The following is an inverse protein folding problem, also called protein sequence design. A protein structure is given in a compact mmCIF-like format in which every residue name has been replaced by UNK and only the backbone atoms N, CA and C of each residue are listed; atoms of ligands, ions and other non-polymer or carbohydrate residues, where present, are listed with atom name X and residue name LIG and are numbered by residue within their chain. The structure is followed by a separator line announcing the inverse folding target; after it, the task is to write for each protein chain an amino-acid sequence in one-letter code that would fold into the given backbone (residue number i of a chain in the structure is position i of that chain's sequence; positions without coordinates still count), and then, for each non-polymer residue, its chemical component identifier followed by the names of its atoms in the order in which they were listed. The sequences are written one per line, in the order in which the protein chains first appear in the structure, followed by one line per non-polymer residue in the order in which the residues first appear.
data_IF_311745701366
#
_entry.id   IF_311745701366
#
_cell.length_a   1.000
_cell.length_b   1.000
_cell.length_c   1.000
_cell.angle_alpha   90.00
_cell.angle_beta   90.00
_cell.angle_gamma   90.00
#
_symmetry.space_group_name_H-M   'P 1'
#
loop_
_entity.id
_entity.type
_entity.pdbx_description
1 polymer ?
#
# COMPACT_ATOMS: atom_id res chain seq x y z
N UNK A 1 -14.10 -35.43 -7.62
CA UNK A 1 -14.13 -35.99 -9.23
C UNK A 1 -14.40 -34.96 -9.65
N UNK A 2 -13.39 -35.65 -11.32
CA UNK A 2 -13.98 -34.64 -12.11
C UNK A 2 -14.44 -34.69 -13.26
N UNK A 3 -15.55 -34.86 -13.81
CA UNK A 3 -16.84 -34.87 -14.94
C UNK A 3 -16.54 -35.96 -15.78
N UNK A 4 -15.34 -36.69 -16.16
CA UNK A 4 -14.66 -37.50 -17.00
C UNK A 4 -14.58 -38.74 -15.94
N UNK A 5 -14.65 -38.48 -14.96
CA UNK A 5 -14.40 -39.85 -13.70
C UNK A 5 -15.40 -40.42 -13.45
N UNK A 6 -16.61 -39.73 -13.77
CA UNK A 6 -18.27 -39.73 -13.34
C UNK A 6 -19.06 -41.12 -14.58
N UNK A 7 -18.57 -40.47 -15.75
CA UNK A 7 -18.53 -40.63 -17.28
C UNK A 7 -18.46 -42.23 -17.34
N UNK A 8 -17.19 -42.53 -17.16
CA UNK A 8 -15.94 -43.78 -17.38
C UNK A 8 -16.94 -44.98 -16.16
N UNK A 9 -16.99 -44.34 -14.91
CA UNK A 9 -18.31 -45.26 -13.99
C UNK A 9 -19.47 -45.78 -14.80
N UNK A 10 -20.07 -44.57 -15.27
CA UNK A 10 -21.69 -44.72 -15.74
C UNK A 10 -21.38 -45.24 -17.01
N UNK A 11 -20.13 -45.79 -17.86
CA UNK A 11 -20.37 -46.11 -19.07
C UNK A 11 -19.97 -47.58 -18.90
N UNK A 12 -19.02 -48.15 -17.86
CA UNK A 12 -18.22 -49.44 -17.47
C UNK A 12 -20.13 -49.97 -16.49
N UNK A 13 -20.91 -49.31 -15.86
CA UNK A 13 -21.86 -49.88 -15.03
C UNK A 13 -23.13 -50.31 -16.45
N UNK A 14 -23.21 -49.22 -17.48
CA UNK A 14 -23.86 -49.59 -18.59
C UNK A 14 -23.72 -50.67 -19.03
N UNK A 15 -22.22 -50.89 -19.43
CA UNK A 15 -21.58 -51.79 -20.03
C UNK A 15 -21.86 -53.59 -19.56
N UNK A 16 -21.73 -53.08 -18.20
CA UNK A 16 -22.37 -54.88 -17.41
C UNK A 16 -23.68 -55.03 -17.10
N UNK A 17 -24.66 -53.66 -17.22
CA UNK A 17 -26.35 -54.02 -17.61
C UNK A 17 -26.43 -54.52 -18.93
N UNK A 18 -25.48 -53.97 -19.82
CA UNK A 18 -26.19 -54.50 -20.94
C UNK A 18 -25.29 -56.03 -21.33
N UNK A 19 -23.81 -56.55 -20.91
CA UNK A 19 -23.58 -57.98 -20.79
C UNK A 19 -24.71 -58.79 -20.51
N UNK A 20 -25.43 -58.15 -19.02
CA UNK A 20 -26.46 -59.08 -18.30
C UNK A 20 -27.72 -59.53 -19.11
N UNK A 21 -27.98 -58.28 -20.26
CA UNK A 21 -29.27 -58.86 -21.32
C UNK A 21 -29.07 -59.47 -22.11
N UNK A 22 -27.96 -59.88 -22.78
CA UNK A 22 -27.61 -60.02 -23.45
C UNK A 22 -27.47 -62.02 -23.95
N UNK A 23 -27.80 -62.80 -22.71
CA UNK A 23 -26.97 -63.78 -22.71
C UNK A 23 -28.17 -64.81 -22.41
N UNK A 24 -29.12 -65.22 -23.49
CA UNK A 24 -30.56 -66.29 -23.67
C UNK A 24 -29.84 -67.54 -24.06
N UNK A 25 -30.05 -68.50 -22.46
CA UNK A 25 -30.51 -69.34 -22.83
C UNK A 25 -30.48 -70.90 -22.06
N UNK A 26 -32.09 -71.50 -21.16
CA UNK A 26 -31.98 -72.50 -20.51
C UNK A 26 -31.38 -72.71 -19.02
N UNK A 27 -32.08 -73.35 -18.75
CA UNK A 27 -32.44 -74.04 -17.00
C UNK A 27 -32.67 -73.37 -15.74
N UNK A 28 -33.21 -73.80 -15.21
CA UNK A 28 -34.74 -73.28 -13.94
C UNK A 28 -33.74 -72.20 -12.64
N UNK A 29 -32.54 -72.73 -12.50
CA UNK A 29 -31.59 -71.95 -11.46
C UNK A 29 -31.02 -70.69 -11.53
N UNK A 30 -31.20 -70.22 -13.19
CA UNK A 30 -30.38 -69.00 -13.42
C UNK A 30 -31.40 -67.33 -12.70
N UNK A 31 -32.58 -67.50 -12.43
CA UNK A 31 -33.99 -66.67 -11.96
C UNK A 31 -32.91 -65.73 -11.30
N UNK A 32 -31.80 -65.46 -10.90
CA UNK A 32 -31.91 -64.27 -9.92
C UNK A 32 -30.51 -63.53 -9.89
N UNK A 33 -29.47 -64.16 -10.53
CA UNK A 33 -28.17 -63.22 -11.27
C UNK A 33 -27.97 -63.89 -12.07
N UNK A 34 -27.38 -63.05 -13.09
CA UNK A 34 -26.66 -63.37 -13.99
C UNK A 34 -25.36 -63.47 -14.21
N UNK A 35 -24.77 -64.19 -14.63
CA UNK A 35 -23.47 -65.00 -14.38
C UNK A 35 -22.44 -65.49 -13.19
N UNK A 36 -22.96 -64.46 -12.33
CA UNK A 36 -22.07 -64.78 -10.73
C UNK A 36 -23.41 -65.01 -10.00
N UNK A 37 -22.76 -65.62 -9.09
CA UNK A 37 -23.00 -66.40 -7.58
C UNK A 37 -23.69 -64.76 -6.67
N UNK A 38 -24.36 -64.81 -5.67
CA UNK A 38 -24.47 -63.90 -5.13
C UNK A 38 -22.76 -63.06 -3.88
N UNK A 39 -22.46 -63.90 -3.58
CA UNK A 39 -21.47 -63.78 -3.43
C UNK A 39 -20.12 -63.37 -4.39
N UNK A 40 -19.93 -63.73 -5.22
CA UNK A 40 -19.40 -63.44 -6.70
C UNK A 40 -19.85 -61.50 -6.83
N UNK A 41 -20.97 -61.36 -6.48
CA UNK A 41 -21.33 -59.78 -6.68
C UNK A 41 -20.73 -59.00 -5.16
N UNK A 42 -20.89 -59.73 -4.50
CA UNK A 42 -20.31 -59.22 -3.37
C UNK A 42 -19.17 -58.87 -3.10
N UNK A 43 -18.26 -59.77 -3.79
CA UNK A 43 -16.69 -59.66 -3.54
C UNK A 43 -16.58 -58.47 -4.75
N UNK A 44 -17.19 -58.41 -5.89
CA UNK A 44 -17.10 -57.29 -6.78
C UNK A 44 -17.39 -56.15 -5.82
N UNK A 45 -18.34 -55.74 -5.37
CA UNK A 45 -18.72 -54.45 -4.87
C UNK A 45 -17.58 -54.35 -3.67
N UNK A 46 -17.16 -54.97 -3.06
CA UNK A 46 -16.47 -55.00 -1.70
C UNK A 46 -14.68 -54.42 -2.20
N UNK A 47 -14.51 -55.08 -3.78
CA UNK A 47 -13.14 -55.02 -4.27
C UNK A 47 -13.05 -52.91 -4.87
N UNK A 48 -14.38 -53.22 -5.42
CA UNK A 48 -14.51 -51.28 -5.95
C UNK A 48 -14.66 -50.55 -5.02
N UNK A 49 -15.09 -50.78 -3.76
CA UNK A 49 -15.29 -50.08 -2.83
C UNK A 49 -13.64 -49.75 -2.12
N UNK A 50 -13.03 -50.69 -2.01
CA UNK A 50 -11.28 -50.85 -1.60
C UNK A 50 -10.58 -50.47 -3.03
N UNK A 51 -11.06 -49.99 -4.13
CA UNK A 51 -10.02 -49.37 -5.12
C UNK A 51 -10.70 -47.59 -4.44
N UNK A 52 -11.61 -47.57 -4.65
CA UNK A 52 -12.26 -46.42 -4.05
C UNK A 52 -11.84 -45.57 -3.07
N UNK A 53 -11.51 -46.26 -1.87
CA UNK A 53 -10.49 -45.80 -0.63
C UNK A 53 -9.68 -45.69 -0.79
N UNK A 54 -8.40 -46.33 -1.42
CA UNK A 54 -7.20 -46.13 -1.96
C UNK A 54 -6.85 -45.18 -2.48
N UNK A 55 -8.12 -44.72 -3.83
CA UNK A 55 -7.97 -43.38 -4.56
C UNK A 55 -7.91 -42.46 -4.03
N UNK A 56 -9.03 -42.73 -2.85
CA UNK A 56 -9.38 -41.24 -2.00
C UNK A 56 -8.16 -40.92 -0.81
N UNK A 57 -7.47 -41.71 -0.27
CA UNK A 57 -6.73 -41.90 0.85
C UNK A 57 -5.48 -41.08 -0.16
N UNK A 58 -5.18 -41.81 -1.63
CA UNK A 58 -4.07 -41.18 -2.30
C UNK A 58 -4.35 -39.46 -2.73
N UNK A 59 -5.26 -39.44 -3.00
CA UNK A 59 -5.58 -37.82 -3.20
C UNK A 59 -5.67 -36.94 -2.19
N UNK A 60 -6.54 -37.56 -1.06
CA UNK A 60 -6.09 -36.68 0.02
C UNK A 60 -4.66 -36.33 0.69
N UNK A 61 -3.72 -37.86 0.43
CA UNK A 61 -2.27 -37.56 0.68
C UNK A 61 -1.16 -36.60 0.02
N UNK A 62 -1.86 -36.62 -1.59
CA UNK A 62 -1.25 -35.57 -2.13
C UNK A 62 -1.50 -33.93 -2.26
N UNK A 63 -3.07 -34.20 -1.82
CA UNK A 63 -3.46 -32.91 -1.51
C UNK A 63 -2.62 -32.32 -0.19
N UNK A 64 -2.28 -32.84 0.50
CA UNK A 64 -1.96 -32.48 2.11
C UNK A 64 -0.21 -32.06 1.75
N UNK A 65 0.24 -33.39 0.76
CA UNK A 65 1.76 -33.05 0.71
C UNK A 65 1.82 -31.71 -0.24
N UNK A 66 0.84 -31.38 -1.42
CA UNK A 66 1.20 -29.94 -1.84
C UNK A 66 1.15 -28.69 -0.84
N UNK A 67 0.17 -28.76 0.19
CA UNK A 67 -0.20 -28.36 0.98
C UNK A 67 1.17 -27.79 2.13
N UNK A 68 1.67 -28.98 2.36
CA UNK A 68 3.05 -28.78 3.49
C UNK A 68 4.26 -28.13 2.50
N UNK A 69 4.44 -29.03 1.34
CA UNK A 69 5.49 -27.82 0.12
C UNK A 69 5.08 -26.63 0.08
N UNK A 70 3.89 -26.03 0.15
CA UNK A 70 3.51 -24.58 0.00
C UNK A 70 4.17 -23.97 1.25
N UNK A 71 3.91 -24.26 2.02
CA UNK A 71 4.34 -24.16 3.67
C UNK A 71 5.71 -24.16 3.97
N UNK A 72 6.51 -24.71 3.32
CA UNK A 72 7.90 -24.96 3.95
C UNK A 72 8.56 -24.08 2.67
N UNK A 73 8.15 -23.99 1.49
CA UNK A 73 8.49 -23.23 0.57
C UNK A 73 8.71 -21.30 0.77
N UNK A 74 7.43 -21.19 1.30
CA UNK A 74 6.93 -20.17 2.00
C UNK A 74 7.77 -19.17 3.13
N UNK A 75 8.01 -20.74 3.97
CA UNK A 75 9.38 -20.81 5.37
C UNK A 75 10.24 -20.01 4.70
N UNK A 76 10.75 -20.48 3.66
CA UNK A 76 12.36 -20.87 3.38
C UNK A 76 12.83 -18.91 2.74
N UNK A 77 12.01 -18.35 2.54
CA UNK A 77 12.85 -17.07 1.44
C UNK A 77 12.94 -16.08 2.73
N UNK A 78 14.51 -16.90 3.53
CA UNK A 78 15.46 -16.32 4.59
C UNK A 78 16.16 -14.83 3.60
N UNK A 79 15.86 -13.37 3.94
CA UNK A 79 16.03 -12.61 3.17
C UNK A 79 17.02 -11.63 3.57
N UNK A 80 17.99 -12.16 2.95
CA UNK A 80 19.34 -11.58 3.20
C UNK A 80 20.65 -11.13 1.97
N UNK A 81 20.47 -12.01 0.93
CA UNK A 81 21.14 -11.51 -0.09
C UNK A 81 20.33 -11.87 -1.53
N UNK A 82 19.56 -11.25 -2.01
CA UNK A 82 18.67 -11.27 -2.74
C UNK A 82 19.67 -11.80 -4.55
N UNK A 83 20.88 -12.76 -4.81
CA UNK A 83 21.57 -12.67 -5.90
C UNK A 83 20.50 -13.31 -6.75
N UNK A 84 20.82 -12.84 -8.05
CA UNK A 84 20.18 -13.48 -9.12
C UNK A 84 20.31 -14.72 -9.41
N UNK A 85 19.39 -15.94 -10.17
CA UNK A 85 20.39 -17.05 -10.71
C UNK A 85 20.71 -16.34 -11.46
N UNK A 86 22.13 -17.14 -12.43
CA UNK A 86 22.44 -16.69 -13.68
C UNK A 86 21.92 -16.36 -14.81
N UNK A 87 20.84 -17.20 -15.02
CA UNK A 87 19.93 -17.11 -16.20
C UNK A 87 18.90 -16.23 -16.13
N UNK A 88 18.98 -15.37 -14.79
CA UNK A 88 18.27 -13.90 -14.91
C UNK A 88 18.91 -12.89 -15.10
N UNK A 89 20.53 -13.21 -14.52
CA UNK A 89 21.02 -12.01 -14.51
C UNK A 89 21.47 -12.00 -16.12
N UNK A 90 21.85 -13.18 -17.04
CA UNK A 90 21.97 -12.61 -18.11
C UNK A 90 20.78 -12.42 -18.76
N UNK A 91 19.75 -12.52 -18.59
CA UNK A 91 18.06 -11.84 -19.44
C UNK A 91 17.99 -10.48 -19.19
N UNK A 92 18.11 -10.29 -17.41
CA UNK A 92 18.06 -8.95 -17.57
C UNK A 92 18.94 -7.35 -17.56
N UNK A 93 20.70 -8.04 -17.22
CA UNK A 93 21.45 -7.55 -16.75
C UNK A 93 22.85 -8.12 -17.44
N UNK A 94 22.58 -8.50 -18.70
CA UNK A 94 23.61 -9.16 -19.46
C UNK A 94 24.88 -8.08 -19.66
N UNK A 95 24.68 -6.99 -19.94
CA UNK A 95 25.89 -5.89 -19.94
C UNK A 95 26.20 -5.03 -18.85
N UNK A 96 25.73 -5.83 -17.70
CA UNK A 96 25.59 -5.44 -16.37
C UNK A 96 27.03 -4.44 -15.44
N UNK A 97 27.42 -3.71 -14.94
CA UNK A 97 28.40 -4.05 -14.44
C UNK A 97 29.14 -4.04 -12.95
N UNK A 98 29.84 -4.68 -12.99
CA UNK A 98 30.53 -5.47 -11.46
C UNK A 98 29.87 -4.24 -10.26
N UNK A 99 29.80 -3.16 -10.39
CA UNK A 99 29.74 -2.31 -9.08
C UNK A 99 28.31 -2.32 -8.86
N UNK A 100 27.60 -2.23 -7.69
CA UNK A 100 26.11 -2.44 -7.23
C UNK A 100 25.57 -1.27 -7.80
N UNK A 101 24.32 -1.77 -8.94
CA UNK A 101 23.12 -1.17 -9.20
C UNK A 101 22.04 -1.65 -9.19
N UNK A 102 20.84 -0.89 -9.30
CA UNK A 102 19.35 -1.50 -9.16
C UNK A 102 18.99 -2.40 -10.89
N UNK A 103 18.69 -3.59 -11.04
CA UNK A 103 17.92 -4.14 -12.31
C UNK A 103 16.26 -4.18 -11.80
N UNK A 104 16.12 -4.32 -12.95
CA UNK A 104 13.88 -4.21 -13.04
C UNK A 104 13.85 -5.78 -13.65
N UNK A 105 13.20 -6.34 -13.13
CA UNK A 105 12.53 -7.33 -13.82
C UNK A 105 11.50 -7.06 -14.18
N UNK A 106 11.24 -6.92 -15.64
CA UNK A 106 10.18 -5.85 -16.62
C UNK A 106 9.16 -6.69 -16.28
N UNK A 107 8.94 -7.97 -16.49
CA UNK A 107 7.71 -8.58 -16.30
C UNK A 107 6.72 -8.68 -15.05
N UNK A 108 7.82 -8.14 -13.78
CA UNK A 108 6.88 -7.78 -12.36
C UNK A 108 6.70 -6.73 -12.27
N UNK A 109 7.35 -5.16 -12.96
CA UNK A 109 7.16 -4.15 -13.06
C UNK A 109 5.89 -3.78 -13.00
N UNK A 110 5.37 -2.84 -12.10
CA UNK A 110 3.49 -2.76 -12.36
C UNK A 110 3.68 -1.23 -12.93
N UNK A 111 4.68 -0.70 -13.00
CA UNK A 111 4.71 0.41 -13.47
C UNK A 111 4.58 1.88 -11.93
N UNK A 112 4.23 1.52 -10.47
CA UNK A 112 4.18 2.48 -9.61
C UNK A 112 5.01 3.50 -9.73
N UNK A 113 6.05 3.99 -9.72
CA UNK A 113 7.11 4.99 -9.59
C UNK A 113 7.75 4.97 -7.68
N UNK A 114 7.67 3.78 -7.34
CA UNK A 114 7.52 3.58 -5.59
C UNK A 114 9.25 3.80 -5.84
N UNK A 115 9.99 2.81 -6.96
CA UNK A 115 11.60 2.88 -6.89
C UNK A 115 11.99 3.52 -7.17
N UNK A 116 11.33 4.29 -8.40
CA UNK A 116 12.01 5.74 -8.78
C UNK A 116 11.43 6.65 -7.78
N UNK A 117 10.71 6.91 -6.96
CA UNK A 117 10.59 7.99 -5.78
C UNK A 117 11.21 8.04 -4.72
N UNK A 118 11.57 6.95 -4.29
CA UNK A 118 12.87 6.30 -3.69
C UNK A 118 13.98 6.66 -3.93
N UNK A 119 14.15 6.57 -4.71
CA UNK A 119 16.22 7.28 -5.57
C UNK A 119 16.13 8.46 -5.22
N UNK A 120 17.26 8.65 -4.01
CA UNK A 120 17.42 10.20 -4.10
C UNK A 120 18.56 10.90 -5.26
N UNK A 121 19.04 9.60 -5.88
CA UNK A 121 20.11 10.06 -6.85
C UNK A 121 19.59 9.76 -8.28
N UNK A 122 18.19 9.77 -8.47
CA UNK A 122 17.86 9.55 -9.90
C UNK A 122 17.92 8.48 -11.10
N UNK A 123 18.67 7.73 -10.15
CA UNK A 123 19.23 6.46 -10.79
C UNK A 123 17.94 5.58 -11.95
N UNK A 124 16.97 6.13 -11.32
CA UNK A 124 15.69 5.17 -11.85
C UNK A 124 14.83 6.43 -12.66
N UNK A 125 14.51 5.85 -13.90
CA UNK A 125 12.99 7.08 -14.56
C UNK A 125 11.92 5.99 -14.92
N UNK A 126 10.93 6.08 -15.12
CA UNK A 126 9.54 5.69 -15.55
C UNK A 126 10.18 5.95 -17.41
N UNK A 127 10.01 5.08 -18.09
CA UNK A 127 10.46 4.81 -19.35
C UNK A 127 8.91 3.62 -20.19
N UNK A 128 8.29 3.91 -21.17
CA UNK A 128 7.09 3.02 -21.50
C UNK A 128 6.54 2.34 -20.36
N UNK A 129 6.12 3.16 -19.01
CA UNK A 129 5.35 2.80 -18.03
C UNK A 129 6.53 1.31 -17.16
N UNK A 130 7.56 1.81 -17.59
CA UNK A 130 8.48 0.65 -16.86
C UNK A 130 9.16 1.48 -16.16
N UNK A 131 10.02 0.97 -14.48
CA UNK A 131 11.06 1.62 -14.55
C UNK A 131 12.17 1.04 -15.16
N UNK A 132 13.09 1.88 -15.15
CA UNK A 132 14.34 1.61 -15.76
C UNK A 132 15.54 2.28 -15.34
N UNK A 133 16.74 1.63 -14.91
CA UNK A 133 17.64 2.26 -14.49
C UNK A 133 18.78 2.72 -15.57
N UNK A 134 18.52 4.77 -16.08
CA UNK A 134 18.91 5.30 -16.66
C UNK A 134 19.93 6.18 -16.45
N UNK A 135 20.60 6.10 -14.65
CA UNK A 135 21.99 6.63 -15.04
C UNK A 135 22.26 5.36 -13.53
N UNK A 136 22.94 4.69 -13.79
CA UNK A 136 23.27 3.15 -13.44
C UNK A 136 24.30 3.54 -12.39
N UNK A 137 25.66 4.15 -12.87
CA UNK A 137 26.85 4.34 -12.24
C UNK A 137 26.38 6.13 -11.18
N UNK A 138 24.97 6.39 -10.73
CA UNK A 138 24.87 7.47 -9.57
C UNK A 138 24.85 6.35 -8.32
N UNK A 139 24.42 5.24 -8.59
CA UNK A 139 24.15 4.30 -7.48
C UNK A 139 25.00 4.41 -6.43
N UNK A 140 24.21 5.02 -5.13
CA UNK A 140 24.68 5.40 -3.81
C UNK A 140 24.57 3.82 -2.95
N UNK A 141 24.56 2.94 -3.64
CA UNK A 141 24.01 1.58 -2.87
C UNK A 141 23.03 1.46 -1.44
N UNK A 142 21.98 2.54 -1.44
CA UNK A 142 21.17 3.00 -0.34
C UNK A 142 20.01 1.49 -0.32
N UNK A 143 20.38 1.02 -1.61
CA UNK A 143 18.61 -0.07 -1.49
C UNK A 143 17.48 0.45 -1.36
N UNK A 144 17.34 2.14 -0.93
CA UNK A 144 15.25 2.05 -0.87
C UNK A 144 14.69 2.07 -2.25
N UNK A 145 15.12 2.07 -2.99
CA UNK A 145 14.59 1.23 -4.41
C UNK A 145 13.54 -0.10 -4.08
N UNK A 146 14.99 -1.23 -3.81
CA UNK A 146 14.30 -2.43 -3.44
C UNK A 146 13.59 -2.22 -2.39
N UNK A 147 14.06 -1.79 -1.15
CA UNK A 147 12.62 -1.93 0.23
C UNK A 147 11.58 -1.02 -0.25
N UNK A 148 11.67 0.07 -0.94
CA UNK A 148 10.14 0.41 -1.39
C UNK A 148 9.17 -0.03 -2.41
N UNK A 149 9.89 -1.39 -3.33
CA UNK A 149 9.52 -1.88 -4.27
C UNK A 149 8.12 -2.50 -3.95
N UNK A 150 7.04 -2.43 -4.16
CA UNK A 150 6.00 -3.36 -3.21
C UNK A 150 5.47 -4.43 -4.32
N UNK A 151 5.91 -4.52 -5.36
CA UNK A 151 5.75 -6.20 -6.08
C UNK A 151 6.34 -6.94 -5.33
N UNK A 152 5.64 -8.53 -4.70
CA UNK A 152 6.56 -9.58 -4.00
C UNK A 152 6.13 -10.83 -5.43
N UNK A 153 6.91 -11.71 -5.63
CA UNK A 153 8.62 -11.22 -5.57
C UNK A 153 8.97 -9.84 -6.11
N UNK A 154 9.50 -9.16 -5.46
CA UNK A 154 10.35 -7.38 -5.72
C UNK A 154 10.51 -7.64 -7.10
N UNK A 155 10.50 -6.49 -8.07
CA UNK A 155 10.54 -5.92 -9.27
C UNK A 155 11.77 -5.08 -9.84
N UNK A 156 12.09 -4.32 -8.45
CA UNK A 156 13.44 -3.62 -8.68
C UNK A 156 14.41 -3.97 -7.58
N UNK A 157 15.68 -4.77 -7.64
CA UNK A 157 16.69 -4.87 -6.88
C UNK A 157 17.80 -4.85 -7.41
N UNK A 158 18.78 -4.29 -6.18
CA UNK A 158 20.05 -3.94 -6.38
C UNK A 158 20.78 -5.02 -5.89
N UNK A 159 21.58 -5.48 -7.23
CA UNK A 159 22.61 -6.51 -7.35
C UNK A 159 23.90 -5.97 -6.77
N UNK A 160 25.22 -6.86 -6.87
CA UNK A 160 26.52 -7.08 -6.62
C UNK A 160 26.32 -5.58 -5.34
N UNK A 161 25.42 -5.80 -4.27
CA UNK A 161 25.40 -4.80 -3.13
C UNK A 161 26.03 -6.03 -1.98
N UNK A 162 27.04 -5.34 -1.24
CA UNK A 162 27.41 -5.67 -0.53
C UNK A 162 26.90 -4.96 1.47
N UNK A 163 25.65 -4.05 1.14
CA UNK A 163 25.25 -3.47 1.95
C UNK A 163 24.43 -4.43 2.73
N UNK A 164 23.81 -4.27 3.43
CA UNK A 164 22.43 -5.43 4.60
C UNK A 164 21.01 -4.37 4.14
N UNK A 165 20.24 -4.82 3.34
CA UNK A 165 19.20 -4.37 2.99
C UNK A 165 18.55 -4.33 4.25
N UNK A 166 18.08 -3.25 4.43
CA UNK A 166 17.02 -2.76 5.71
C UNK A 166 15.54 -2.71 5.40
N UNK A 167 14.86 -4.20 5.92
CA UNK A 167 13.31 -3.65 5.60
C UNK A 167 13.11 -2.66 5.76
N UNK A 168 11.88 -2.45 5.38
CA UNK A 168 10.89 -1.22 6.17
C UNK A 168 10.39 -1.58 7.09
N UNK A 169 10.91 -0.32 8.46
CA UNK A 169 10.12 -0.45 9.63
C UNK A 169 8.53 -0.81 9.70
N UNK A 170 8.10 -1.53 9.80
CA UNK A 170 6.17 -1.70 9.87
C UNK A 170 6.00 -2.97 10.88
N UNK A 171 4.47 -2.38 11.61
CA UNK A 171 4.25 -3.37 12.57
C UNK A 171 3.82 -4.85 12.10
N UNK A 172 4.52 -5.49 13.18
CA UNK A 172 4.53 -6.91 13.55
C UNK A 172 3.34 -7.68 13.32
N UNK A 173 2.90 -8.17 12.33
CA UNK A 173 1.56 -9.30 12.29
C UNK A 173 1.81 -9.93 12.01
N UNK A 174 0.92 -11.37 12.60
CA UNK A 174 1.17 -12.65 11.80
C UNK A 174 0.44 -12.96 10.28
N UNK A 175 0.13 -13.89 10.25
CA UNK A 175 -0.23 -14.63 9.03
C UNK A 175 -1.90 -14.38 8.39
N UNK A 176 -2.74 -14.26 9.52
CA UNK A 176 -4.18 -13.34 9.69
C UNK A 176 -4.19 -12.08 10.18
N UNK A 177 -3.05 -11.21 9.63
CA UNK A 177 -2.72 -9.95 9.91
C UNK A 177 -3.10 -9.21 11.34
N UNK A 178 -3.35 -10.29 12.47
CA UNK A 178 -3.59 -9.71 13.92
C UNK A 178 -2.03 -9.35 14.18
N UNK A 179 -1.95 -8.04 15.17
CA UNK A 179 -0.53 -7.45 15.50
C UNK A 179 -0.74 -8.54 16.84
N UNK A 180 0.55 -8.12 18.23
CA UNK A 180 1.43 -8.63 19.49
C UNK A 180 -0.30 -8.08 19.61
N UNK A 181 -0.94 -7.21 20.06
CA UNK A 181 -1.87 -6.81 20.81
C UNK A 181 -3.25 -7.51 20.32
N UNK A 182 -4.02 -8.85 21.03
CA UNK A 182 -4.64 -9.74 20.67
C UNK A 182 -6.48 -8.38 20.48
N UNK A 183 -6.37 -9.51 19.25
CA UNK A 183 -8.28 -8.69 18.86
C UNK A 183 -8.12 -7.72 17.97
N UNK A 184 -6.73 -7.36 17.95
CA UNK A 184 -5.83 -5.74 16.78
C UNK A 184 -5.66 -6.26 16.23
N UNK A 185 -6.20 -6.12 14.38
CA UNK A 185 -5.48 -6.03 12.99
C UNK A 185 -4.76 -5.08 12.34
N UNK A 186 -4.15 -5.31 11.58
CA UNK A 186 -3.04 -4.38 10.59
C UNK A 186 -3.80 -4.40 9.31
N UNK A 187 -3.99 -3.59 8.41
CA UNK A 187 -3.88 -3.84 7.09
C UNK A 187 -4.08 -2.53 6.50
N UNK A 188 -3.60 -2.99 5.07
CA UNK A 188 -3.43 -1.58 4.31
C UNK A 188 -1.90 -0.88 4.25
N UNK A 189 -1.47 -0.10 3.58
CA UNK A 189 -0.33 0.70 3.45
C UNK A 189 0.58 0.52 4.55
N UNK A 190 -0.07 0.49 5.79
CA UNK A 190 0.31 0.82 7.02
C UNK A 190 1.72 -0.27 7.80
N UNK A 191 0.74 -1.50 6.67
CA UNK A 191 1.46 -2.63 6.98
C UNK A 191 2.88 -2.96 5.87
N UNK A 192 2.92 -2.14 5.08
CA UNK A 192 4.16 -2.45 3.90
C UNK A 192 3.84 -2.41 2.43
N UNK A 193 2.27 -2.56 1.96
CA UNK A 193 2.11 -2.96 1.06
C UNK A 193 1.45 -1.52 0.28
N UNK A 194 2.12 -0.65 -0.18
CA UNK A 194 1.70 0.25 -0.49
C UNK A 194 0.33 0.06 -2.00
N UNK A 195 -0.12 -0.87 -2.44
CA UNK A 195 -0.57 -0.87 -3.65
C UNK A 195 -2.24 -1.21 -3.33
N UNK A 196 -3.21 -0.41 -3.60
CA UNK A 196 -4.95 -0.33 -3.56
C UNK A 196 -5.06 -2.01 -3.97
N UNK A 197 -4.52 -2.71 -4.76
CA UNK A 197 -5.04 -3.67 -4.60
C UNK A 197 -5.07 -4.82 -3.65
N UNK A 198 -3.64 -4.93 -3.30
CA UNK A 198 -3.26 -5.82 -1.90
C UNK A 198 -3.37 -5.31 -1.10
N UNK A 199 -4.11 -3.62 -0.28
CA UNK A 199 -4.57 -2.96 0.68
C UNK A 199 -6.23 -3.97 0.52
N UNK A 200 -6.82 -3.32 -0.57
CA UNK A 200 -8.18 -4.42 -0.69
C UNK A 200 -8.33 -5.34 -0.62
N UNK A 201 -7.49 -6.53 -0.67
CA UNK A 201 -7.79 -7.88 -0.89
C UNK A 201 -7.15 -8.03 0.68
N UNK A 202 -6.44 -7.76 1.44
CA UNK A 202 -6.38 -7.58 2.80
C UNK A 202 -7.20 -7.24 3.38
N UNK A 203 -8.23 -6.57 3.14
CA UNK A 203 -9.44 -5.92 4.26
C UNK A 203 -10.37 -6.78 4.02
N UNK A 204 -10.55 -7.43 2.35
CA UNK A 204 -11.64 -8.73 2.20
C UNK A 204 -11.39 -9.88 3.19
N UNK A 205 -9.96 -10.72 3.19
CA UNK A 205 -9.18 -11.65 4.04
C UNK A 205 -9.38 -11.33 5.29
N UNK A 206 -8.93 -10.34 6.13
CA UNK A 206 -8.95 -9.92 7.71
C UNK A 206 -10.69 -9.82 8.07
N UNK A 207 -11.83 -9.87 7.33
CA UNK A 207 -13.08 -9.64 7.97
C UNK A 207 -13.04 -11.40 7.31
N UNK A 208 -13.08 -12.25 6.24
CA UNK A 208 -13.27 -13.39 6.77
C UNK A 208 -12.52 -14.22 7.89
N UNK A 209 -11.27 -14.05 8.16
CA UNK A 209 -10.55 -14.69 9.33
C UNK A 209 -11.08 -14.19 10.98
N UNK A 210 -11.98 -13.18 10.80
CA UNK A 210 -12.19 -12.35 12.22
C UNK A 210 -13.86 -12.92 11.98
N UNK A 211 -14.71 -13.09 10.66
CA UNK A 211 -15.94 -13.65 10.54
C UNK A 211 -15.93 -15.28 11.58
N UNK A 212 -14.95 -16.07 10.63
CA UNK A 212 -15.20 -17.54 11.19
C UNK A 212 -14.54 -17.55 12.70
N UNK A 213 -13.49 -16.82 13.25
CA UNK A 213 -12.95 -16.67 14.66
C UNK A 213 -14.70 -16.35 15.39
N UNK A 214 -14.63 -15.52 15.20
CA UNK A 214 -16.30 -15.03 15.94
C UNK A 214 -17.28 -15.98 16.15
N UNK A 215 -17.12 -17.01 15.40
CA UNK A 215 -18.47 -17.85 14.98
C UNK A 215 -18.02 -18.89 16.57
N UNK A 216 -16.93 -19.49 16.77
CA UNK A 216 -16.25 -20.10 18.19
C UNK A 216 -15.69 -19.80 19.28
N UNK A 217 -15.81 -18.18 18.94
CA UNK A 217 -15.04 -17.02 20.22
C UNK A 217 -16.28 -17.00 21.49
N UNK A 218 -16.07 -16.57 22.30
CA UNK A 218 -17.17 -16.64 23.65
C UNK A 218 -18.16 -15.30 23.17
N UNK A 219 -18.77 -15.19 24.04
CA UNK A 219 -19.27 -14.27 23.65
C UNK A 219 -19.08 -12.99 24.91
N UNK A 220 -18.70 -11.83 24.21
CA UNK A 220 -18.36 -10.30 25.04
C UNK A 220 -19.36 -9.69 25.07
N UNK A 221 -19.79 -9.52 26.09
CA UNK A 221 -21.41 -8.88 26.60
C UNK A 221 -21.16 -7.26 26.33
N UNK A 222 -20.11 -7.03 26.58
CA UNK A 222 -19.75 -5.31 26.49
C UNK A 222 -19.77 -4.85 25.06
N UNK A 223 -19.14 -5.18 24.16
CA UNK A 223 -18.70 -5.42 22.94
C UNK A 223 -20.86 -4.54 22.15
N UNK A 224 -20.13 -3.79 21.72
CA UNK A 224 -21.65 -2.97 20.91
C UNK A 224 -21.02 -4.02 19.70
N UNK A 225 -19.95 -3.50 18.75
CA UNK A 225 -20.22 -4.40 17.46
C UNK A 225 -19.01 -5.23 17.47
N UNK A 226 -19.21 -6.24 16.48
CA UNK A 226 -17.99 -7.55 16.37
C UNK A 226 -16.95 -7.04 16.07
N UNK A 227 -16.68 -6.12 15.20
CA UNK A 227 -15.71 -4.98 14.61
C UNK A 227 -15.47 -3.74 14.57
N UNK A 228 -14.72 -3.18 14.59
CA UNK A 228 -14.39 -1.54 14.64
C UNK A 228 -13.24 -1.13 13.30
N UNK A 229 -13.70 -0.65 12.56
CA UNK A 229 -12.51 -0.69 11.59
C UNK A 229 -11.79 0.98 11.39
N UNK A 230 -10.95 1.37 11.48
CA UNK A 230 -10.23 2.54 11.54
C UNK A 230 -9.94 2.85 10.77
N UNK A 231 -9.77 3.86 9.68
CA UNK A 231 -9.41 4.51 8.47
C UNK A 231 -10.38 3.77 7.40
N UNK A 232 -10.78 4.55 6.47
CA UNK A 232 -11.66 3.58 5.49
C UNK A 232 -11.01 4.69 3.85
N UNK A 233 -9.94 3.81 3.95
CA UNK A 233 -9.12 4.39 2.41
C UNK A 233 -9.63 2.57 1.68
N UNK A 234 -8.46 1.86 0.47
CA UNK A 234 -9.13 0.95 -0.26
C UNK A 234 -9.26 -0.03 1.16
N UNK A 235 -8.24 -0.23 1.69
CA UNK A 235 -8.15 -1.39 2.74
C UNK A 235 -9.80 -1.42 3.74
N UNK A 236 -10.21 -0.43 4.41
CA UNK A 236 -10.95 -0.27 5.30
C UNK A 236 -12.50 -0.40 5.24
N UNK A 237 -12.62 0.24 3.58
CA UNK A 237 -13.76 0.45 2.71
C UNK A 237 -14.03 -1.21 2.18
N UNK A 238 -12.72 -1.96 1.39
CA UNK A 238 -12.99 -3.10 1.34
C UNK A 238 -13.65 -4.21 2.58
N UNK A 239 -13.05 -3.77 3.79
CA UNK A 239 -13.17 -4.46 4.94
C UNK A 239 -14.87 -4.35 5.91
N UNK A 240 -15.01 -2.97 5.24
CA UNK A 240 -16.28 -2.89 5.51
C UNK A 240 -17.85 -3.35 5.26
N UNK A 241 -17.40 -3.22 3.72
CA UNK A 241 -18.18 -4.33 2.63
C UNK A 241 -18.04 -5.65 3.17
N UNK A 242 -17.08 -6.33 3.20
CA UNK A 242 -17.30 -7.84 3.76
C UNK A 242 -17.75 -7.79 4.86
N UNK A 243 -17.50 -7.29 6.08
CA UNK A 243 -18.11 -7.33 7.25
C UNK A 243 -19.59 -6.87 6.90
N UNK A 244 -20.26 -6.59 6.36
CA UNK A 244 -21.44 -6.01 5.80
C UNK A 244 -22.28 -7.65 5.09
N UNK A 245 -21.23 -8.19 4.48
CA UNK A 245 -21.57 -9.41 3.65
C UNK A 245 -21.76 -10.70 4.54
N UNK A 246 -20.93 -10.47 5.66
CA UNK A 246 -20.32 -11.49 6.50
C UNK A 246 -21.82 -11.50 7.77
N UNK A 247 -22.32 -10.61 7.90
CA UNK A 247 -23.33 -10.08 8.17
C UNK A 247 -22.91 -9.16 9.85
N UNK A 248 -21.72 -9.32 10.11
CA UNK A 248 -21.09 -8.93 11.12
C UNK A 248 -21.82 -7.42 11.62
N UNK A 249 -21.84 -6.64 12.79
CA UNK A 249 -22.16 -5.68 13.51
C UNK A 249 -20.96 -5.27 13.40
N UNK A 250 -20.31 -3.89 12.50
CA UNK A 250 -19.26 -3.27 12.75
C UNK A 250 -19.53 -1.86 12.18
N UNK A 251 -18.51 -1.07 13.46
CA UNK A 251 -18.40 0.33 12.96
C UNK A 251 -17.07 0.98 11.94
N UNK A 252 -17.53 1.86 11.18
CA UNK A 252 -16.26 2.20 10.12
C UNK A 252 -16.24 3.84 10.77
N UNK A 253 -14.94 4.17 11.50
CA UNK A 253 -14.36 5.34 11.69
C UNK A 253 -13.32 6.45 10.60
N UNK A 254 -13.92 7.30 10.40
CA UNK A 254 -13.21 7.74 9.23
C UNK A 254 -12.57 9.53 9.49
N UNK A 255 -11.07 9.65 9.59
CA UNK A 255 -10.88 11.00 9.90
C UNK A 255 -11.50 12.07 9.08
N UNK A 256 -11.36 12.17 8.15
CA UNK A 256 -12.06 12.66 7.10
C UNK A 256 -13.37 12.34 6.48
N UNK A 257 -13.51 12.24 4.81
CA UNK A 257 -14.10 11.47 4.32
C UNK A 257 -13.46 10.34 3.98
N UNK A 258 -14.72 9.28 3.78
CA UNK A 258 -14.81 7.85 3.22
C UNK A 258 -13.47 8.33 1.98
N UNK A 259 -13.11 7.46 2.14
CA UNK A 259 -12.07 7.13 0.80
C UNK A 259 -11.29 8.47 0.38
N UNK A 260 -10.80 9.20 0.99
CA UNK A 260 -10.28 10.50 1.25
C UNK A 260 -8.40 10.20 -0.01
N UNK A 261 -8.05 9.51 0.38
CA UNK A 261 -6.81 9.13 -0.41
C UNK A 261 -7.05 8.71 -1.96
N UNK A 262 -8.49 8.36 -2.21
CA UNK A 262 -8.80 8.01 -3.81
C UNK A 262 -9.36 9.40 -4.02
N UNK A 263 -10.08 10.17 -3.44
CA UNK A 263 -10.53 11.13 -3.99
C UNK A 263 -9.76 12.44 -3.89
N UNK A 264 -8.64 12.29 -3.91
CA UNK A 264 -7.03 13.23 -3.90
C UNK A 264 -7.09 13.24 -5.45
N UNK A 265 -7.84 12.49 -6.68
CA UNK A 265 -7.73 12.65 -7.88
C UNK A 265 -9.05 13.53 -8.53
N UNK A 266 -8.96 14.30 -9.21
CA UNK A 266 -9.95 15.64 -9.86
C UNK A 266 -10.87 14.78 -10.34
N UNK A 267 -11.97 14.80 -10.73
CA UNK A 267 -12.93 16.55 -10.43
C UNK A 267 -14.18 15.88 -9.39
N UNK A 268 -14.81 17.09 -8.80
CA UNK A 268 -16.22 17.50 -8.11
C UNK A 268 -16.65 17.18 -6.74
N UNK A 269 -16.33 18.08 -5.74
CA UNK A 269 -17.05 18.28 -4.38
C UNK A 269 -16.70 18.03 -3.20
N UNK A 270 -16.52 18.66 -2.51
CA UNK A 270 -15.81 18.25 -0.71
C UNK A 270 -16.89 19.51 0.06
N UNK A 271 -17.80 18.94 1.28
CA UNK A 271 -18.07 19.51 2.00
C UNK A 271 -17.71 18.85 3.75
N UNK A 272 -17.32 19.83 4.60
CA UNK A 272 -16.93 20.25 6.08
C UNK A 272 -17.31 18.75 6.95
N UNK A 273 -16.07 18.45 7.49
CA UNK A 273 -15.63 17.35 9.01
C UNK A 273 -16.02 18.63 9.78
N UNK A 274 -17.30 18.56 10.91
CA UNK A 274 -17.33 18.86 12.38
C UNK A 274 -16.30 18.46 13.13
N UNK A 275 -15.81 19.49 14.08
CA UNK A 275 -15.52 18.96 15.10
C UNK A 275 -16.06 18.40 16.23
N UNK A 276 -15.94 16.80 16.27
CA UNK A 276 -17.24 16.06 17.22
C UNK A 276 -15.82 16.14 18.48
N UNK A 277 -17.17 15.64 19.83
CA UNK A 277 -17.01 15.74 21.12
C UNK A 277 -16.55 13.67 21.53
N UNK A 278 -15.78 13.44 22.12
CA UNK A 278 -14.82 12.01 21.94
C UNK A 278 -16.14 10.86 22.77
N UNK A 279 -16.18 10.04 21.02
CA UNK A 279 -17.17 9.27 21.62
C UNK A 279 -16.14 7.76 22.01
N UNK A 280 -16.70 7.35 22.71
CA UNK A 280 -15.78 5.82 22.90
C UNK A 280 -17.20 4.09 22.34
N UNK A 281 -16.28 3.62 21.79
CA UNK A 281 -17.31 2.25 21.10
C UNK A 281 -16.36 1.17 21.38
N UNK A 282 -17.56 0.15 21.72
CA UNK A 282 -16.83 -0.96 22.04
C UNK A 282 -16.73 -2.30 21.04
N UNK A 283 -15.61 -2.86 20.89
CA UNK A 283 -15.37 -4.13 20.06
C UNK A 283 -15.23 -5.21 19.95
N UNK A 284 -15.63 -6.04 19.51
CA UNK A 284 -14.90 -7.35 19.89
C UNK A 284 -13.18 -7.39 19.21
N UNK A 285 -13.23 -6.88 17.91
CA UNK A 285 -11.88 -6.87 17.24
C UNK A 285 -11.92 -5.20 16.19
N UNK A 286 -10.94 -5.31 16.51
CA UNK A 286 -10.21 -3.47 16.12
C UNK A 286 -9.76 -3.95 14.66
N UNK A 287 -9.84 -3.56 13.73
CA UNK A 287 -9.01 -3.11 12.12
C UNK A 287 -8.05 -1.53 12.23
N UNK A 288 -6.76 -1.77 11.97
CA UNK A 288 -6.67 -0.40 11.71
C UNK A 288 -5.89 -0.36 10.39
N UNK A 289 -6.75 0.78 9.47
CA UNK A 289 -6.72 0.88 8.03
C UNK A 289 -6.13 2.38 7.50
N UNK A 290 -5.39 2.82 8.52
CA UNK A 290 -5.44 4.25 8.46
C UNK A 290 -3.91 4.90 7.34
N UNK A 291 -3.71 3.61 6.67
CA UNK A 291 -2.35 4.04 5.63
C UNK A 291 -1.48 4.37 6.46
N UNK A 292 -0.21 5.07 5.21
CA UNK A 292 1.02 5.48 5.96
C UNK A 292 1.18 6.78 6.23
N UNK A 293 0.67 7.79 5.40
CA UNK A 293 0.81 9.53 4.91
C UNK A 293 0.58 9.81 6.36
N UNK A 294 -0.03 9.69 7.33
CA UNK A 294 0.11 10.15 8.71
C UNK A 294 -0.54 11.34 8.86
N UNK A 295 -0.32 12.27 10.00
CA UNK A 295 -0.79 13.31 10.28
C UNK A 295 0.16 14.90 9.65
N UNK A 296 0.08 15.39 9.02
CA UNK A 296 0.87 16.48 8.71
C UNK A 296 1.21 17.24 9.77
N UNK A 297 3.04 17.18 10.20
CA UNK A 297 3.19 18.12 10.90
C UNK A 297 3.02 19.21 10.88
N UNK A 298 1.77 20.10 12.21
CA UNK A 298 1.65 21.72 12.19
C UNK A 298 2.42 22.48 11.92
N UNK A 299 2.62 24.03 11.86
CA UNK A 299 3.92 24.92 12.08
C UNK A 299 3.55 25.37 13.62
N UNK A 300 2.44 24.60 14.19
CA UNK A 300 2.43 25.59 15.75
C UNK A 300 2.51 27.39 15.85
N UNK A 301 2.50 27.68 15.17
CA UNK A 301 2.12 29.08 14.64
C UNK A 301 0.66 29.47 15.40
N UNK A 302 0.74 30.61 16.39
CA UNK A 302 -0.63 31.95 16.50
C UNK A 302 -1.18 31.49 15.01
N UNK A 303 -2.79 31.46 15.52
CA UNK A 303 -3.51 31.29 14.15
C UNK A 303 -3.21 30.68 12.92
N UNK A 304 -2.66 30.10 13.26
CA UNK A 304 -2.45 28.90 11.64
C UNK A 304 -3.48 28.59 11.19
N UNK A 305 -4.95 28.17 12.12
CA UNK A 305 -6.52 27.33 11.80
C UNK A 305 -7.36 28.58 10.73
N UNK A 306 -6.16 29.84 10.62
CA UNK A 306 -6.78 31.04 9.61
C UNK A 306 -7.76 30.46 9.08
N UNK A 307 -9.09 31.16 8.76
CA UNK A 307 -9.88 30.93 7.49
C UNK A 307 -9.82 32.32 6.86
N UNK A 308 -9.71 32.33 5.55
CA UNK A 308 -9.94 32.81 4.05
C UNK A 308 -11.30 32.86 3.98
N UNK A 309 -11.61 33.61 3.45
CA UNK A 309 -12.80 33.65 2.29
C UNK A 309 -12.64 34.38 1.19
N UNK A 310 -12.92 33.87 0.17
CA UNK A 310 -12.05 34.43 -1.16
C UNK A 310 -13.33 34.01 -2.33
N UNK A 311 -13.84 34.68 -3.17
CA UNK A 311 -14.74 34.00 -4.33
C UNK A 311 -15.83 33.38 -3.75
N UNK A 312 -16.55 33.73 -2.73
CA UNK A 312 -17.74 33.16 -1.93
C UNK A 312 -17.37 32.06 -1.25
N UNK A 313 -16.08 31.06 -1.18
CA UNK A 313 -15.65 30.06 -0.66
C UNK A 313 -14.97 30.66 0.89
N UNK A 314 -15.05 29.60 1.64
CA UNK A 314 -14.19 29.70 2.93
C UNK A 314 -13.12 28.25 2.91
N UNK A 315 -11.90 28.94 2.82
CA UNK A 315 -10.81 27.73 3.34
C UNK A 315 -9.88 28.62 3.92
N UNK A 316 -8.55 27.38 4.15
CA UNK A 316 -7.57 27.23 5.22
C UNK A 316 -6.87 28.51 4.50
N UNK A 317 -5.95 29.55 5.39
CA UNK A 317 -4.65 30.13 4.95
C UNK A 317 -3.70 29.65 4.89
N UNK A 318 -3.53 28.23 5.82
CA UNK A 318 -2.15 27.18 6.04
C UNK A 318 -2.84 25.99 5.30
N UNK A 319 -2.17 25.70 4.15
CA UNK A 319 -2.24 24.26 3.71
C UNK A 319 -0.99 23.24 3.48
N UNK A 320 -1.61 21.84 4.48
CA UNK A 320 -0.94 21.08 4.12
C UNK A 320 0.01 19.91 3.11
N UNK A 321 -0.95 20.71 2.43
CA UNK A 321 -0.80 19.64 0.87
C UNK A 321 -1.05 20.57 -0.63
N UNK A 322 -0.01 20.53 -1.79
CA UNK A 322 -0.31 21.00 -2.80
C UNK A 322 -1.15 20.12 -4.05
N UNK A 323 -2.28 20.08 -4.29
CA UNK A 323 -3.22 19.34 -5.02
C UNK A 323 -2.76 19.39 -6.41
N UNK A 324 -3.53 20.96 -6.84
CA UNK A 324 -3.06 21.46 -8.20
C UNK A 324 -2.61 23.11 -8.17
N UNK A 325 -1.50 23.01 -8.60
CA UNK A 325 -1.09 24.48 -8.43
C UNK A 325 -1.46 25.38 -9.48
N UNK A 326 -2.07 24.82 -10.10
CA UNK A 326 -3.09 25.64 -11.24
C UNK A 326 -4.15 26.53 -10.84
N UNK A 327 -4.35 26.28 -9.66
CA UNK A 327 -5.74 27.05 -8.52
C UNK A 327 -5.16 28.03 -8.49
N UNK A 328 -4.02 28.38 -8.54
CA UNK A 328 -3.05 29.54 -7.76
C UNK A 328 -2.61 30.18 -8.99
N UNK A 329 -3.41 31.95 -9.16
CA UNK A 329 -2.55 32.90 -10.14
C UNK A 329 -2.65 33.90 -9.58
N UNK A 330 -1.32 34.54 -9.49
CA UNK A 330 -0.77 35.77 -9.37
C UNK A 330 -1.06 36.02 -7.56
N UNK A 331 -0.69 34.95 -6.75
CA UNK A 331 -0.91 34.47 -5.69
C UNK A 331 0.73 35.24 -5.02
N UNK A 332 0.57 35.62 -3.23
CA UNK A 332 1.90 36.11 -2.75
C UNK A 332 1.79 34.38 -1.88
N UNK A 333 2.74 33.54 -2.30
CA UNK A 333 2.74 32.37 -2.06
C UNK A 333 3.69 31.99 -0.56
N UNK A 334 4.10 31.19 0.59
CA UNK A 334 4.56 31.09 1.19
C UNK A 334 5.19 29.23 1.43
N UNK A 335 5.56 28.93 0.90
CA UNK A 335 6.13 27.74 0.99
C UNK A 335 7.18 27.16 2.18
N UNK A 336 7.01 26.25 2.97
CA UNK A 336 7.78 25.97 4.15
C UNK A 336 8.05 24.69 3.98
N UNK A 337 9.48 24.60 4.32
CA UNK A 337 10.34 23.19 4.25
C UNK A 337 11.20 23.25 3.47
N UNK A 338 12.08 21.99 3.54
CA UNK A 338 13.47 21.85 2.74
C UNK A 338 13.58 20.84 2.30
N UNK A 339 12.43 19.79 1.94
CA UNK A 339 12.36 18.59 1.19
C UNK A 339 11.71 18.39 -0.10
N UNK A 340 11.78 17.20 -0.17
CA UNK A 340 11.69 17.40 -1.79
C UNK A 340 10.16 17.75 -2.29
N UNK A 341 9.00 17.68 -1.19
CA UNK A 341 7.68 17.79 -1.89
C UNK A 341 7.55 19.33 -1.29
N UNK A 342 8.33 20.06 -0.19
CA UNK A 342 8.66 21.73 -0.59
C UNK A 342 8.91 21.95 -1.49
N UNK A 343 9.70 21.62 -2.21
CA UNK A 343 10.66 22.05 -3.26
C UNK A 343 9.72 21.67 -4.68
N UNK A 344 9.23 20.98 -5.13
CA UNK A 344 8.59 20.24 -5.90
C UNK A 344 7.37 21.13 -6.15
N UNK A 345 6.42 21.79 -4.97
CA UNK A 345 5.57 22.36 -4.85
C UNK A 345 5.75 23.64 -4.74
N UNK A 346 7.00 24.38 -4.71
CA UNK A 346 7.66 25.70 -5.22
C UNK A 346 7.43 26.26 -6.53
N UNK A 347 8.24 24.72 -6.93
CA UNK A 347 8.45 25.01 -8.17
C UNK A 347 7.30 25.10 -9.28
N UNK A 348 6.94 24.18 -8.92
CA UNK A 348 5.37 23.87 -9.36
C UNK A 348 4.05 24.71 -9.41
N UNK A 349 4.61 25.89 -8.55
CA UNK A 349 3.43 27.14 -8.47
C UNK A 349 4.54 28.17 -9.23
N UNK A 350 5.51 28.55 -9.82
CA UNK A 350 6.05 29.20 -10.64
C UNK A 350 6.38 28.95 -12.10
N UNK A 351 6.79 27.37 -12.70
CA UNK A 351 6.69 27.00 -13.15
C UNK A 351 5.91 25.62 -13.48
N UNK A 352 5.77 25.30 -14.71
CA UNK A 352 5.77 23.68 -15.10
C UNK A 352 6.48 23.26 -15.32
N UNK A 353 6.69 21.76 -14.98
CA UNK A 353 7.64 20.98 -14.85
C UNK A 353 7.41 19.85 -15.88
N UNK A 354 8.20 18.98 -17.04
CA UNK A 354 8.74 18.33 -18.01
C UNK A 354 10.14 17.19 -18.02
N UNK A 355 9.48 16.26 -16.98
CA UNK A 355 10.75 15.66 -16.38
C UNK A 355 11.96 16.92 -15.77
N UNK A 356 13.26 16.60 -16.27
CA UNK A 356 14.17 17.75 -15.44
C UNK A 356 14.22 19.04 -16.19
N UNK A 357 13.22 19.72 -17.11
CA UNK A 357 13.09 20.87 -17.66
C UNK A 357 11.94 21.21 -16.94
N UNK A 358 11.93 22.79 -16.72
CA UNK A 358 11.31 23.31 -16.84
C UNK A 358 10.58 24.97 -17.24
N UNK A 359 9.60 25.32 -17.39
CA UNK A 359 8.89 26.30 -18.02
C UNK A 359 8.14 27.36 -17.06
N UNK A 360 8.98 28.47 -17.41
CA UNK A 360 8.29 29.61 -16.16
C UNK A 360 6.47 29.91 -16.77
N UNK A 361 5.50 30.04 -15.63
CA UNK A 361 4.37 30.33 -16.26
C UNK A 361 4.18 31.88 -16.58
N UNK A 362 3.59 32.22 -17.46
CA UNK A 362 3.15 33.03 -17.77
C UNK A 362 3.34 34.77 -16.95
N UNK A 363 3.76 35.73 -17.84
CA UNK A 363 3.31 36.82 -16.51
C UNK A 363 1.88 36.64 -16.16
N UNK A 364 1.16 36.71 -16.45
CA UNK A 364 -0.29 36.81 -16.08
C UNK A 364 -1.03 36.16 -15.55
N UNK A 365 -0.03 35.03 -15.15
CA UNK A 365 -0.28 33.69 -14.02
C UNK A 365 0.05 33.54 -12.84
N UNK A 366 1.96 33.66 -12.86
CA UNK A 366 3.02 33.39 -12.41
C UNK A 366 2.63 34.14 -10.91
N UNK A 367 2.78 33.14 -9.85
CA UNK A 367 3.08 33.50 -8.79
C UNK A 367 4.18 34.03 -7.84
N UNK A 368 4.35 35.23 -6.65
CA UNK A 368 5.04 35.35 -6.45
C UNK A 368 5.24 34.66 -4.80
N UNK A 369 6.39 33.78 -5.09
CA UNK A 369 6.54 32.67 -4.27
C UNK A 369 8.20 32.48 -3.17
N UNK A 370 7.71 32.35 -2.13
CA UNK A 370 9.11 32.40 -0.83
C UNK A 370 9.15 30.92 -0.38
N UNK A 371 10.19 30.35 -0.70
CA UNK A 371 10.19 29.56 0.33
C UNK A 371 11.14 29.39 1.49
N UNK A 372 10.73 29.46 2.69
CA UNK A 372 10.97 29.47 4.05
C UNK A 372 11.67 27.96 4.50
N UNK A 373 12.90 28.01 4.97
CA UNK A 373 13.97 26.88 5.12
C UNK A 373 14.60 26.94 6.85
N UNK A 374 14.00 26.38 7.17
CA UNK A 374 14.36 26.09 8.74
C UNK A 374 15.85 26.12 9.25
N UNK A 375 16.89 25.10 8.53
CA UNK A 375 18.21 25.64 8.40
C UNK A 375 18.36 25.62 7.03
N UNK A 376 18.45 24.26 6.39
CA UNK A 376 19.40 24.18 4.80
C UNK A 376 17.96 23.45 3.87
N UNK A 377 18.68 23.09 2.55
CA UNK A 377 17.59 21.97 1.69
C UNK A 377 18.24 21.12 2.45
N UNK A 378 17.04 19.79 2.53
CA UNK A 378 17.67 18.05 3.23
C UNK A 378 18.84 17.61 2.13
N UNK A 379 19.75 16.86 2.60
CA UNK A 379 20.45 16.06 1.98
C UNK A 379 20.29 14.62 0.85
N UNK A 380 19.09 14.48 1.07
CA UNK A 380 18.20 13.61 0.07
C UNK A 380 17.03 14.21 -0.87
N UNK A 381 17.62 15.29 -0.83
CA UNK A 381 16.63 16.29 -1.74
C UNK A 381 17.61 15.60 -3.70
N UNK A 382 16.41 15.24 -4.42
CA UNK A 382 16.19 14.96 -5.07
C UNK A 382 17.29 15.40 -6.45
N UNK A 383 18.10 15.13 -7.44
CA UNK A 383 19.37 15.99 -8.17
C UNK A 383 18.45 16.74 -8.82
N UNK A 384 17.35 16.04 -9.56
CA UNK A 384 16.26 17.07 -10.22
C UNK A 384 16.17 18.08 -10.03
N UNK A 385 15.31 17.57 -8.89
CA UNK A 385 14.43 18.92 -7.90
C UNK A 385 15.40 19.71 -7.15
N UNK A 386 16.50 19.46 -6.88
CA UNK A 386 17.36 20.75 -6.49
C UNK A 386 18.30 21.52 -7.56
N UNK A 387 18.40 20.96 -8.89
CA UNK A 387 19.21 21.64 -10.17
C UNK A 387 17.86 22.77 -10.59
N UNK A 388 16.31 22.33 -10.06
CA UNK A 388 15.45 23.09 -11.01
C UNK A 388 14.96 24.20 -9.69
N UNK A 389 15.24 23.91 -8.35
CA UNK A 389 14.65 24.99 -7.95
C UNK A 389 16.01 26.08 -7.79
N UNK A 390 17.29 25.85 -7.68
CA UNK A 390 18.63 26.40 -7.61
C UNK A 390 18.01 27.72 -9.46
N UNK A 391 17.73 27.06 -10.48
CA UNK A 391 17.68 27.56 -11.14
C UNK A 391 15.77 28.54 -11.17
N UNK A 392 15.45 28.45 -10.54
CA UNK A 392 14.27 29.27 -10.14
C UNK A 392 14.73 30.27 -9.57
N UNK A 393 15.63 30.52 -7.98
CA UNK A 393 16.52 30.98 -7.53
C UNK A 393 17.01 31.85 -7.73
N UNK A 394 18.02 31.45 -9.32
CA UNK A 394 18.86 32.52 -10.01
C UNK A 394 17.98 33.16 -10.68
N UNK A 395 17.19 33.03 -11.13
CA UNK A 395 16.07 33.92 -12.23
C UNK A 395 15.30 34.54 -11.43
N UNK A 396 15.48 34.68 -10.14
CA UNK A 396 14.54 35.84 -9.09
C UNK A 396 13.18 35.36 -8.98
N UNK A 397 12.66 34.00 -9.55
CA UNK A 397 11.49 33.50 -9.53
C UNK A 397 10.91 33.00 -8.09
N UNK A 398 11.86 32.53 -7.38
CA UNK A 398 11.86 31.80 -5.72
C UNK A 398 12.16 33.07 -4.89
N UNK A 399 12.25 33.31 -3.74
CA UNK A 399 12.93 33.97 -2.76
C UNK A 399 12.77 33.16 -1.85
N UNK A 400 14.06 32.78 -1.00
CA UNK A 400 14.60 32.12 -0.29
C UNK A 400 14.47 32.49 1.07
N UNK A 401 14.21 32.08 2.34
CA UNK A 401 14.78 32.69 3.63
C UNK A 401 15.10 31.38 4.17
N UNK A 402 16.32 30.92 4.29
CA UNK A 402 17.29 30.03 5.10
C UNK A 402 17.43 30.85 6.57
N UNK A 403 17.65 29.58 7.58
CA UNK A 403 17.48 30.03 8.73
C UNK A 403 15.99 30.95 9.59
N UNK A 404 15.37 30.23 8.55
CA UNK A 404 13.97 30.80 9.34
C UNK A 404 12.76 30.19 9.66
N UNK A 405 11.77 30.37 10.36
CA UNK A 405 10.65 29.63 10.40
C UNK A 405 9.08 30.75 10.52
N UNK A 406 8.12 30.16 10.62
CA UNK A 406 7.09 31.04 10.94
C UNK A 406 6.80 31.20 11.97
N UNK A 407 6.49 32.37 12.63
CA UNK A 407 6.21 32.91 13.96
C UNK A 407 4.98 33.13 14.38
N UNK A 408 4.09 33.49 13.52
CA UNK A 408 2.95 34.06 13.23
C UNK A 408 2.26 34.47 12.42
N UNK A 409 0.72 34.06 11.98
CA UNK A 409 0.08 34.31 10.86
C UNK A 409 -0.67 35.48 11.18
N UNK A 410 -0.91 36.13 10.20
CA UNK A 410 -1.49 37.48 9.98
C UNK A 410 -2.77 37.30 8.87
N UNK A 411 -3.31 38.35 8.88
CA UNK A 411 -4.84 38.20 7.78
C UNK A 411 -3.94 38.43 6.30
N UNK A 412 -3.20 38.87 6.09
CA UNK A 412 -2.23 39.20 4.95
C UNK A 412 -0.71 39.18 4.87
N UNK A 413 -0.09 38.61 6.16
CA UNK A 413 1.12 38.28 6.05
C UNK A 413 1.28 37.54 6.83
N UNK A 414 2.90 37.38 7.25
CA UNK A 414 3.53 36.54 8.20
C UNK A 414 4.37 37.04 8.73
N UNK A 415 4.71 36.98 10.19
CA UNK A 415 5.97 37.27 10.71
C UNK A 415 6.90 35.71 10.71
N UNK A 416 8.05 36.08 10.43
CA UNK A 416 9.29 34.95 10.10
C UNK A 416 10.09 34.97 11.61
N UNK A 417 10.58 34.09 12.21
CA UNK A 417 12.03 34.39 12.88
C UNK A 417 12.90 33.68 12.51
N UNK A 418 14.17 33.68 13.31
CA UNK A 418 15.51 32.96 13.60
C UNK A 418 14.98 31.79 13.97
N UNK A 419 15.56 30.41 13.05
CA UNK A 419 14.98 29.12 13.48
C UNK A 419 16.09 28.78 14.77
N UNK A 420 16.50 29.54 15.10
CA UNK A 420 17.45 29.20 16.34
C UNK A 420 16.96 30.11 17.16
N UNK A 421 17.40 31.35 17.68
CA UNK A 421 16.79 31.86 18.32
C UNK A 421 15.99 32.53 18.73
N UNK A 422 14.60 32.41 17.38
CA UNK A 422 13.47 32.71 17.86
C UNK A 422 13.00 33.92 18.00
N UNK A 423 14.01 34.72 17.58
CA UNK A 423 13.89 36.29 17.35
C UNK A 423 13.29 36.78 16.37
N UNK A 424 12.77 37.85 16.54
CA UNK A 424 11.70 38.02 14.94
C UNK A 424 12.96 38.48 14.05
N UNK A 425 12.67 38.34 12.82
CA UNK A 425 13.61 38.75 11.71
C UNK A 425 12.32 40.30 10.69
N UNK A 426 11.45 39.38 9.96
CA UNK A 426 10.59 40.48 9.70
C UNK A 426 9.68 39.81 9.07
N UNK A 427 9.04 40.60 8.08
CA UNK A 427 7.19 40.74 8.02
C UNK A 427 7.47 40.18 6.12
N UNK A 428 6.60 39.47 5.99
CA UNK A 428 6.02 38.79 4.60
C UNK A 428 5.26 39.24 4.44
N UNK A 429 4.63 39.68 3.16
CA UNK A 429 3.07 39.56 2.59
C UNK A 429 3.11 38.49 2.12
N UNK A 430 1.58 37.90 2.59
CA UNK A 430 0.87 36.91 2.02
C UNK A 430 -0.57 36.34 1.32
N UNK A 431 -0.81 35.86 0.63
CA UNK A 431 -2.17 35.41 0.52
C UNK A 431 -2.64 34.05 1.24
N UNK A 432 -1.08 32.80 0.73
CA UNK A 432 -1.40 31.43 1.14
C UNK A 432 -0.14 30.98 1.41
N UNK A 433 -0.38 30.01 2.83
CA UNK A 433 0.93 29.15 2.90
C UNK A 433 0.85 27.47 2.77
N UNK A 434 1.75 26.89 2.18
CA UNK A 434 2.33 25.65 1.72
C UNK A 434 2.88 25.13 3.20
N UNK A 435 2.61 24.42 4.19
CA UNK A 435 3.07 23.92 5.41
C UNK A 435 3.67 22.52 4.56
N UNK A 436 4.76 22.31 4.18
CA UNK A 436 4.79 21.07 3.57
C UNK A 436 6.46 20.53 4.26
N UNK A 437 6.41 20.62 5.75
CA UNK A 437 7.37 20.30 6.76
C UNK A 437 7.46 18.92 6.87
N UNK A 438 6.50 17.87 6.40
CA UNK A 438 6.25 16.12 6.00
C UNK A 438 5.58 16.27 7.39
N UNK A 439 5.09 14.85 7.13
CA UNK A 439 3.86 14.22 8.54
C UNK A 439 4.64 13.15 9.56
N UNK A 440 3.84 13.19 10.42
CA UNK A 440 4.16 11.91 11.55
C UNK A 440 3.61 11.06 10.95
N UNK A 441 4.67 9.80 10.86
CA UNK A 441 4.02 8.72 10.68
C UNK A 441 3.15 7.95 11.69
N UNK A 442 1.86 6.68 11.53
CA UNK A 442 1.52 6.09 12.53
C UNK A 442 1.85 5.51 13.28
N UNK A 443 3.28 5.28 12.81
CA UNK A 443 4.81 4.52 14.36
C UNK A 443 4.05 5.80 15.40
N UNK A 444 4.16 6.80 16.12
CA UNK A 444 3.68 7.61 17.36
C UNK A 444 2.45 6.81 17.90
N UNK A 445 1.24 6.76 17.42
CA UNK A 445 0.22 6.26 17.56
C UNK A 445 -0.01 4.70 17.87
N UNK A 446 0.32 3.75 16.71
CA UNK A 446 0.57 2.53 16.97
C UNK A 446 1.42 2.01 18.24
N UNK A 447 2.26 2.81 18.51
CA UNK A 447 3.85 2.26 19.64
C UNK A 447 2.50 2.80 20.74
N UNK A 448 1.80 3.82 20.80
CA UNK A 448 1.09 4.11 22.27
C UNK A 448 -0.34 3.30 22.66
N UNK A 449 -0.75 2.52 21.13
CA UNK A 449 -1.94 1.34 21.81
C UNK A 449 -1.25 0.32 21.57
N UNK A 450 0.08 -0.20 21.85
CA UNK A 450 1.10 -1.36 22.41
C UNK A 450 1.46 -1.97 21.23
N UNK A 451 1.33 -1.52 20.03
CA UNK A 451 1.45 -2.48 18.53
C UNK A 451 3.50 -2.37 18.41
N UNK A 452 3.91 -3.35 18.73
CA UNK A 452 5.35 -3.58 17.85
C UNK A 452 5.36 -2.94 16.36
N UNK A 453 6.84 -2.16 17.00
CA UNK A 453 7.43 -1.66 15.24
C UNK A 453 8.85 -1.65 15.80
N UNK A 454 9.59 -2.75 14.87
CA UNK A 454 10.64 -3.30 14.69
C UNK A 454 11.59 -1.95 14.95
N UNK A 455 12.84 -2.00 15.31
CA UNK A 455 13.81 -0.02 14.93
C UNK A 455 14.74 -0.78 13.94
N UNK A 456 15.20 0.46 13.16
CA UNK A 456 15.87 -0.38 12.08
C UNK A 456 17.52 -0.12 12.46
#
# INVERSE_FOLDING_TARGET
MKKSQLLIIIALLLLLLAINQTTSDTSFLRGIFGGLPWYGWLGISVFLVLIAIGFAVRDAWRARRLLIERVEKKSETDSQNIKLSPELLEKYDPDGPDYPHPVIITERCIGCHACVDACPHDVLAMVNNLAVPVARDQCAEDTACQVECPVNPKACIVINTTKVIKPRPVPVRNEKFMTNVPGCYIIGDVSGAPLIKNAANEGADVIKYIAEELKVAPPEQKAEYDVAIIGIGPAGLSASVLARQHNLRYIAIEQDKVLATIEAYPKNKYVKGLQREAVTYLARRVIIAIGNRGMPMKLGAPREELKISRNGHVEDKVMYKLTNPEEFKRKKIIVVGGGNSAIEAAVDLVARRDGDRIEFRPVDEINDVALVVRSDFKNDLKFGNKLQVYQCIDDRRIKVYFGAAIKEVRDGEVVLMDARTKEEKMTVPNDYIFALIGGDRPTRFLKSIGIEIPEN
#
